data_IF_471071628602
#
_entry.id   IF_471071628602
#
_cell.length_a   1.000
_cell.length_b   1.000
_cell.length_c   1.000
_cell.angle_alpha   90.00
_cell.angle_beta   90.00
_cell.angle_gamma   90.00
#
_symmetry.space_group_name_H-M   'P 1'
#
loop_
_entity.id
_entity.type
_entity.pdbx_description
1 polymer ?
#
# COMPACT_ATOMS: atom_id res chain seq x y z
N UNK A 1 -17.84 6.45 15.93
CA UNK A 1 -17.10 7.48 15.80
C UNK A 1 -15.88 6.41 16.23
N UNK A 2 -15.05 6.22 15.46
CA UNK A 2 -13.85 5.30 15.56
C UNK A 2 -12.59 6.43 15.12
N UNK A 3 -11.87 6.92 16.33
CA UNK A 3 -10.69 7.96 15.79
C UNK A 3 -9.78 7.35 15.04
N UNK A 4 -9.23 8.61 14.37
CA UNK A 4 -8.20 8.42 13.07
C UNK A 4 -7.19 8.07 13.36
N UNK A 5 -6.91 6.88 14.49
CA UNK A 5 -6.01 6.00 15.03
C UNK A 5 -5.01 5.73 14.16
N UNK A 6 -3.61 5.73 13.49
CA UNK A 6 -3.04 5.66 12.82
C UNK A 6 -2.75 3.82 12.96
N UNK A 7 -3.01 2.37 12.11
CA UNK A 7 -3.20 1.34 12.30
C UNK A 7 -1.75 0.63 11.50
N UNK A 8 -1.45 -0.50 12.44
CA UNK A 8 -0.77 -1.09 11.14
C UNK A 8 -1.55 -2.21 10.54
N UNK A 9 -1.43 -1.96 8.99
CA UNK A 9 -2.74 -3.18 8.30
C UNK A 9 -1.44 -4.26 6.77
N UNK A 10 -1.84 -5.08 7.19
CA UNK A 10 -1.45 -6.13 6.70
C UNK A 10 -3.15 -6.34 5.29
N UNK A 11 -2.47 -5.94 4.22
CA UNK A 11 -3.51 -6.24 3.11
C UNK A 11 -2.89 -7.06 1.86
N UNK A 12 -4.23 -8.31 1.84
CA UNK A 12 -3.86 -9.55 1.01
C UNK A 12 -4.13 -8.40 -0.84
N UNK A 13 -3.68 -8.64 -1.87
CA UNK A 13 -4.29 -7.68 -2.84
C UNK A 13 -4.67 -9.27 -3.78
N UNK A 14 -5.76 -8.69 -4.00
CA UNK A 14 -7.38 -9.74 -4.92
C UNK A 14 -6.78 -10.28 -6.22
N UNK A 15 -5.46 -9.03 -6.62
CA UNK A 15 -5.45 -9.49 -8.12
C UNK A 15 -4.13 -10.33 -7.86
N UNK A 16 -3.03 -10.75 -7.41
CA UNK A 16 -2.08 -10.86 -7.39
C UNK A 16 -1.94 -11.68 -6.08
N UNK A 17 -2.28 -11.97 -5.23
CA UNK A 17 -1.93 -12.65 -3.80
C UNK A 17 -1.14 -11.92 -3.29
N UNK A 18 -0.63 -11.37 -3.67
CA UNK A 18 0.72 -10.49 -2.38
C UNK A 18 0.34 -9.87 -1.39
N UNK A 19 1.10 -10.55 -0.17
CA UNK A 19 0.27 -9.64 1.39
C UNK A 19 1.49 -7.82 0.80
N UNK A 20 0.72 -7.59 1.65
CA UNK A 20 1.31 -5.37 1.46
C UNK A 20 1.21 -5.07 2.82
N UNK A 21 2.04 -4.92 3.44
CA UNK A 21 2.16 -4.29 4.99
C UNK A 21 2.43 -3.31 4.86
N UNK A 22 1.43 -1.85 5.41
CA UNK A 22 1.42 -1.01 5.71
C UNK A 22 1.54 -0.42 7.29
N UNK A 23 2.50 0.52 7.89
CA UNK A 23 2.49 0.96 9.01
C UNK A 23 2.06 2.43 9.29
N UNK A 24 1.12 2.49 9.80
CA UNK A 24 0.51 4.03 10.73
C UNK A 24 -0.26 4.32 9.62
N UNK A 25 -0.92 2.55 9.07
CA UNK A 25 -2.06 3.48 7.96
C UNK A 25 -3.51 4.30 8.30
N UNK A 26 -3.72 4.95 8.02
CA UNK A 26 -4.78 6.08 8.49
C UNK A 26 -6.05 5.83 6.92
N UNK A 27 -6.95 6.38 7.41
CA UNK A 27 -8.55 6.23 5.98
C UNK A 27 -8.02 6.74 4.33
N UNK A 28 -7.57 8.06 5.05
CA UNK A 28 -7.18 9.21 3.92
C UNK A 28 -5.92 8.60 2.95
N UNK A 29 -5.32 7.20 3.48
CA UNK A 29 -4.05 7.27 2.41
C UNK A 29 -5.03 5.97 1.45
N UNK A 30 -4.57 6.46 0.23
CA UNK A 30 -4.23 6.07 -1.47
C UNK A 30 -3.17 4.66 -1.16
N UNK A 31 -3.75 3.37 -0.92
CA UNK A 31 -3.01 2.20 -1.19
C UNK A 31 -3.26 1.59 -2.33
N UNK A 32 -1.77 0.92 -2.83
CA UNK A 32 -1.37 0.49 -4.06
C UNK A 32 -0.66 -1.14 -3.48
N UNK A 33 -0.98 -1.93 -4.54
CA UNK A 33 -0.32 -3.38 -4.70
C UNK A 33 1.31 -2.90 -4.91
N UNK A 34 1.81 -2.91 -3.89
CA UNK A 34 3.60 -2.91 -4.57
C UNK A 34 4.35 -3.63 -5.76
N UNK A 35 3.34 -4.85 -5.93
CA UNK A 35 3.70 -5.71 -7.05
C UNK A 35 2.88 -5.53 -8.61
N UNK A 36 1.58 -5.59 -8.49
CA UNK A 36 0.44 -5.18 -9.77
C UNK A 36 0.27 -3.32 -9.71
N UNK A 37 0.66 -2.77 -8.64
CA UNK A 37 -0.19 -1.93 -8.90
C UNK A 37 -1.62 -1.57 -8.34
N UNK A 38 -2.38 -2.67 -8.75
CA UNK A 38 -3.88 -2.40 -8.49
C UNK A 38 -3.90 -1.70 -7.11
N UNK A 39 -5.49 -0.88 -6.91
CA UNK A 39 -6.11 -0.77 -5.25
C UNK A 39 -6.02 -1.90 -4.68
N UNK A 40 -6.20 -1.67 -3.22
CA UNK A 40 -6.07 -2.67 -2.41
C UNK A 40 -7.28 -2.00 -1.90
N UNK A 41 -7.96 -1.49 -1.64
CA UNK A 41 -8.95 -1.03 -1.26
C UNK A 41 -10.08 -0.71 -1.95
N UNK A 42 -10.50 -2.05 -2.52
CA UNK A 42 -12.16 -1.54 -3.56
C UNK A 42 -13.34 -1.48 -2.91
N UNK A 43 -14.47 -1.04 -3.42
CA UNK A 43 -15.77 -1.97 -3.30
C UNK A 43 -16.11 -2.68 -3.43
N UNK A 44 -15.86 -3.78 -3.88
CA UNK A 44 -15.90 -5.09 -3.38
C UNK A 44 -15.13 -5.86 -2.36
N UNK A 45 -14.21 -4.98 -1.62
CA UNK A 45 -13.65 -6.14 -0.32
C UNK A 45 -13.80 -6.93 0.21
N UNK A 46 -15.29 -6.22 0.89
CA UNK A 46 -15.88 -7.73 1.68
C UNK A 46 -16.87 -8.57 1.27
N UNK A 47 -16.59 -8.76 0.01
CA UNK A 47 -16.90 -10.09 -1.10
C UNK A 47 -15.83 -10.86 -1.25
N UNK A 48 -14.85 -10.80 -1.31
CA UNK A 48 -13.44 -11.03 -1.34
C UNK A 48 -12.41 -11.32 -0.62
N UNK A 49 -12.83 -10.24 0.92
CA UNK A 49 -11.54 -11.24 1.75
C UNK A 49 -12.28 -11.22 3.18
N UNK A 50 -11.40 -11.33 4.35
CA UNK A 50 -12.20 -11.38 5.90
C UNK A 50 -10.66 -10.54 6.11
N UNK A 51 -11.73 -9.88 7.27
CA UNK A 51 -10.67 -8.91 8.23
C UNK A 51 -10.47 -9.25 9.68
N UNK A 52 -9.81 -9.45 9.85
CA UNK A 52 -9.28 -9.84 11.07
C UNK A 52 -7.89 -8.41 11.99
N UNK A 53 -8.42 -8.60 13.57
CA UNK A 53 -7.46 -7.80 14.29
C UNK A 53 -7.04 -8.15 15.23
N UNK A 54 -5.69 -8.64 15.64
CA UNK A 54 -4.77 -8.88 17.03
C UNK A 54 -5.68 -7.54 18.26
N UNK A 55 -6.04 -8.51 19.03
CA UNK A 55 -6.51 -7.86 20.26
C UNK A 55 -5.29 -7.28 21.32
N UNK A 56 -3.94 -7.61 21.09
CA UNK A 56 -2.87 -7.34 21.94
C UNK A 56 -1.44 -5.97 21.25
N UNK A 57 -2.35 -6.05 19.79
CA UNK A 57 -1.39 -5.11 19.09
C UNK A 57 -2.02 -3.97 18.35
N UNK A 58 -3.05 -4.90 18.19
CA UNK A 58 -4.20 -3.74 17.24
C UNK A 58 -3.95 -3.73 15.64
N UNK A 59 -3.13 -5.49 14.98
CA UNK A 59 -2.38 -4.91 14.16
C UNK A 59 -3.78 -5.49 13.00
N UNK A 60 -3.95 -5.12 12.11
CA UNK A 60 -5.20 -5.80 11.08
C UNK A 60 -4.94 -6.36 10.09
N UNK A 61 -5.40 -7.24 9.91
CA UNK A 61 -5.28 -8.51 8.49
C UNK A 61 -6.73 -8.26 7.96
N UNK A 62 -6.27 -8.48 6.10
CA UNK A 62 -7.28 -8.32 5.61
C UNK A 62 -6.80 -9.27 4.56
N UNK A 63 -6.96 -10.59 4.51
CA UNK A 63 -6.32 -11.85 3.85
C UNK A 63 -8.07 -12.00 2.71
N UNK A 64 -7.50 -12.68 1.82
CA UNK A 64 -8.55 -13.29 0.77
C UNK A 64 -9.34 -14.56 1.58
N UNK A 65 -10.55 -14.74 1.34
CA UNK A 65 -11.74 -15.50 1.78
C UNK A 65 -11.17 -17.08 1.44
N UNK A 66 -9.88 -17.20 0.51
CA UNK A 66 -9.20 -18.68 -0.36
C UNK A 66 -8.09 -18.50 0.82
N UNK A 67 -7.59 -17.68 1.43
CA UNK A 67 -6.18 -17.50 2.37
C UNK A 67 -7.18 -18.42 3.88
N UNK A 68 -6.29 -19.18 4.78
CA UNK A 68 -6.82 -19.71 5.72
C UNK A 68 -6.32 -19.11 6.81
N UNK A 69 -7.27 -18.61 7.74
CA UNK A 69 -6.80 -18.02 8.91
C UNK A 69 -7.41 -18.91 9.86
N UNK A 70 -6.72 -19.19 10.77
CA UNK A 70 -7.26 -20.14 12.16
C UNK A 70 -7.47 -19.26 13.07
N UNK A 71 -8.33 -18.99 14.15
CA UNK A 71 -8.21 -18.31 15.02
C UNK A 71 -7.89 -18.99 15.83
N UNK A 72 -6.39 -18.91 16.58
CA UNK A 72 -6.41 -19.76 17.83
C UNK A 72 -5.10 -20.26 17.56
N UNK A 73 -4.94 -20.79 16.65
CA UNK A 73 -3.16 -21.27 15.61
C UNK A 73 -2.74 -20.16 15.01
N UNK A 74 -3.47 -19.52 13.97
CA UNK A 74 -2.30 -18.21 13.38
C UNK A 74 -2.31 -17.04 14.05
N UNK A 75 -0.98 -16.83 13.97
CA UNK A 75 -0.23 -16.03 14.38
C UNK A 75 0.20 -14.31 14.19
N UNK A 76 -0.30 -13.59 14.86
CA UNK A 76 0.30 -12.10 14.34
C UNK A 76 1.07 -12.37 14.13
N UNK A 77 2.01 -10.82 13.94
CA UNK A 77 2.99 -10.49 13.57
C UNK A 77 3.93 -9.95 15.04
N UNK A 78 3.56 -9.94 16.43
CA UNK A 78 3.83 -9.78 17.23
C UNK A 78 3.73 -10.84 18.23
N UNK A 79 3.72 -11.89 17.76
CA UNK A 79 3.71 -13.38 18.14
C UNK A 79 2.27 -13.75 18.99
N UNK A 80 1.42 -12.94 19.02
CA UNK A 80 0.03 -13.38 19.95
C UNK A 80 -0.86 -13.98 18.71
N UNK A 81 -1.61 -14.84 19.44
CA UNK A 81 -2.67 -15.87 18.62
C UNK A 81 -4.23 -15.16 18.71
N UNK A 82 -4.30 -14.17 19.67
CA UNK A 82 -5.18 -13.48 19.95
C UNK A 82 -5.94 -12.99 18.86
N UNK A 83 -6.32 -13.30 18.16
CA UNK A 83 -7.05 -13.33 16.29
C UNK A 83 -8.48 -12.87 16.51
N UNK A 84 -8.85 -12.07 16.62
CA UNK A 84 -10.47 -11.83 16.21
C UNK A 84 -10.96 -11.51 14.94
N UNK A 85 -11.90 -12.10 14.37
CA UNK A 85 -12.32 -11.94 12.87
C UNK A 85 -13.65 -10.85 12.91
N UNK A 86 -13.84 -10.00 11.95
CA UNK A 86 -14.46 -8.82 12.07
C UNK A 86 -15.68 -8.84 10.72
N UNK A 87 -16.66 -9.13 11.52
CA UNK A 87 -17.79 -9.36 10.25
C UNK A 87 -17.99 -8.67 9.47
N UNK A 88 -17.62 -7.11 9.70
CA UNK A 88 -18.19 -6.21 8.54
C UNK A 88 -16.74 -5.29 8.30
N UNK A 89 -16.19 -5.47 6.74
CA UNK A 89 -15.33 -4.52 5.98
C UNK A 89 -15.60 -3.09 5.85
N UNK A 90 -15.13 -2.01 7.14
CA UNK A 90 -15.68 -0.72 6.63
C UNK A 90 -14.36 0.22 6.30
N UNK A 91 -13.23 -0.78 5.22
CA UNK A 91 -12.61 0.21 5.09
C UNK A 91 -12.53 0.59 3.93
N UNK A 92 -13.41 0.36 2.64
CA UNK A 92 -14.07 1.22 1.83
C UNK A 92 -14.79 2.06 1.62
N UNK A 93 -15.36 2.28 2.91
CA UNK A 93 -16.67 3.38 3.20
C UNK A 93 -15.27 4.34 3.75
N UNK A 94 -14.43 3.91 4.68
CA UNK A 94 -13.79 4.64 5.64
C UNK A 94 -12.90 5.38 4.75
N UNK A 95 -12.40 4.79 3.60
CA UNK A 95 -11.08 5.35 2.68
C UNK A 95 -12.25 6.37 2.12
N UNK A 96 -13.08 6.44 1.71
CA UNK A 96 -13.87 6.95 0.86
C UNK A 96 -13.89 8.12 1.09
N UNK A 97 -14.66 7.89 2.67
CA UNK A 97 -15.43 9.37 3.24
C UNK A 97 -14.04 9.76 3.62
N UNK A 98 -12.87 9.55 3.75
CA UNK A 98 -12.00 10.20 4.33
C UNK A 98 -10.96 10.61 3.33
N UNK A 99 -12.04 10.62 1.79
CA UNK A 99 -10.95 11.42 0.40
C UNK A 99 -9.83 10.81 -0.22
N UNK A 100 -9.39 9.47 0.07
CA UNK A 100 -8.53 8.90 0.13
C UNK A 100 -8.86 8.59 -2.17
N UNK A 101 -9.30 8.73 -2.35
CA UNK A 101 -9.76 8.79 -3.74
C UNK A 101 -10.23 9.91 -4.38
N UNK A 102 -10.41 11.00 -3.75
CA UNK A 102 -10.12 12.14 -4.22
C UNK A 102 -8.64 12.83 -5.39
N UNK A 103 -9.13 13.27 -6.42
CA UNK A 103 -7.49 13.60 -7.17
C UNK A 103 -7.34 14.51 -6.33
N UNK A 104 -6.04 14.48 -6.36
CA UNK A 104 -5.21 15.78 -5.51
C UNK A 104 -5.44 16.67 -6.74
N UNK A 105 -5.15 17.90 -5.67
CA UNK A 105 -5.49 19.29 -6.64
C UNK A 105 -4.39 19.33 -7.12
N UNK A 106 -4.33 19.56 -8.40
CA UNK A 106 -3.29 20.03 -9.52
C UNK A 106 -2.11 20.53 -9.13
N UNK A 107 -1.18 19.80 -8.46
CA UNK A 107 0.28 20.57 -8.03
C UNK A 107 0.80 21.30 -9.48
N UNK A 108 0.36 22.40 -9.60
CA UNK A 108 1.12 23.73 -10.52
C UNK A 108 2.90 23.57 -9.94
N UNK A 109 3.32 22.61 -10.27
CA UNK A 109 4.92 22.19 -9.96
C UNK A 109 5.25 21.03 -11.43
N UNK A 110 5.92 21.73 -12.10
CA UNK A 110 7.37 21.51 -13.22
C UNK A 110 7.64 20.08 -12.64
N UNK A 111 6.85 19.07 -13.33
CA UNK A 111 7.00 17.96 -13.65
C UNK A 111 8.34 17.94 -15.09
N UNK A 112 8.40 18.90 -15.46
CA UNK A 112 9.33 19.32 -16.34
C UNK A 112 10.70 19.27 -15.63
N UNK A 113 11.61 17.85 -16.27
CA UNK A 113 12.82 17.39 -16.22
C UNK A 113 13.56 19.06 -15.67
N UNK A 114 14.29 19.97 -15.35
CA UNK A 114 15.20 21.09 -15.07
C UNK A 114 16.30 20.39 -15.73
N UNK A 115 16.46 20.97 -17.49
CA UNK A 115 17.20 21.81 -17.67
C UNK A 115 17.37 21.71 -19.58
N UNK A 116 16.81 22.79 -20.23
CA UNK A 116 17.32 22.74 -21.63
C UNK A 116 18.56 22.23 -21.90
N UNK A 117 18.54 21.59 -22.65
CA UNK A 117 19.66 20.57 -23.08
C UNK A 117 19.96 22.02 -24.05
N UNK A 118 21.79 22.09 -23.64
CA UNK A 118 22.38 22.95 -24.99
C UNK A 118 22.89 21.93 -25.71
N UNK A 119 22.34 22.58 -27.02
CA UNK A 119 22.57 21.70 -28.11
C UNK A 119 23.80 21.14 -28.66
N UNK A 120 24.60 20.34 -27.43
CA UNK A 120 25.66 19.69 -27.48
C UNK A 120 24.60 18.31 -27.30
N UNK A 121 23.97 18.01 -27.83
CA UNK A 121 23.59 16.16 -28.44
C UNK A 121 24.59 15.32 -28.99
N UNK A 122 25.39 15.65 -29.39
CA UNK A 122 26.28 15.22 -29.90
C UNK A 122 27.29 14.40 -29.40
N UNK A 123 27.26 14.99 -27.54
CA UNK A 123 28.77 14.42 -26.99
C UNK A 123 27.71 13.12 -25.80
N UNK A 124 26.71 12.58 -26.01
CA UNK A 124 26.62 11.52 -25.52
C UNK A 124 27.10 10.26 -25.16
N UNK A 125 27.60 9.90 -26.70
CA UNK A 125 28.76 8.93 -26.71
C UNK A 125 30.10 9.19 -25.97
N UNK A 126 30.23 10.59 -25.68
CA UNK A 126 31.58 10.70 -25.20
C UNK A 126 31.48 10.50 -23.55
N UNK A 127 30.26 10.36 -23.23
CA UNK A 127 30.35 9.80 -22.10
C UNK A 127 30.68 8.67 -21.68
N UNK A 128 31.06 7.74 -22.29
CA UNK A 128 31.37 6.63 -21.94
C UNK A 128 32.66 6.36 -22.54
N UNK A 129 33.19 6.62 -23.77
CA UNK A 129 34.49 6.86 -24.30
C UNK A 129 35.60 6.97 -22.99
N UNK A 130 35.13 7.76 -21.70
CA UNK A 130 35.87 8.49 -21.16
C UNK A 130 36.66 7.94 -20.10
N UNK A 131 37.50 6.17 -20.61
CA UNK A 131 38.29 5.48 -19.50
C UNK A 131 39.13 6.37 -18.43
N UNK A 132 38.53 5.76 -17.23
CA UNK A 132 38.91 6.76 -15.86
C UNK A 132 40.19 5.84 -15.68
N UNK A 133 41.41 5.14 -16.56
CA UNK A 133 42.43 4.27 -16.54
C UNK A 133 43.80 4.85 -17.55
N UNK A 134 44.56 5.89 -17.10
CA UNK A 134 45.27 6.69 -17.82
C UNK A 134 46.13 7.10 -16.66
N UNK A 135 46.77 6.67 -15.90
CA UNK A 135 48.02 6.92 -14.93
C UNK A 135 49.52 7.10 -15.80
#
# INVERSE_FOLDING_TARGET
MSEDKPRDILIECQSCGIENVFSNYTPDQFILCNQCRDRLIEPNLQEVCSQFECKDCGFLIVALKKTKIVIGESVCRCGSKNLIQITTISLYREASSAGAFKEAPPVDGDWYRSEPVSDDIENYNKLFDSDIGSN
#
